data_IF_701353372356
#
_entry.id   IF_701353372356
#
_cell.length_a   1.000
_cell.length_b   1.000
_cell.length_c   1.000
_cell.angle_alpha   90.00
_cell.angle_beta   90.00
_cell.angle_gamma   90.00
#
_symmetry.space_group_name_H-M   'P 1'
#
loop_
_entity.id
_entity.type
_entity.pdbx_description
1 polymer ?
#
# COMPACT_ATOMS: atom_id res chain seq x y z
N UNK A 1 -8.18 -4.94 3.79
CA UNK A 1 -7.27 -4.48 2.57
C UNK A 1 -6.94 -5.73 1.97
N UNK A 2 -6.74 -5.08 0.66
CA UNK A 2 -5.93 -6.88 -0.41
C UNK A 2 -4.82 -7.17 0.42
N UNK A 3 -3.96 -6.98 1.44
CA UNK A 3 -2.85 -7.24 1.97
C UNK A 3 -3.60 -8.29 2.74
N UNK A 4 -4.41 -8.28 3.47
CA UNK A 4 -4.87 -8.99 4.49
C UNK A 4 -5.40 -10.57 3.71
N UNK A 5 -6.08 -9.89 2.43
CA UNK A 5 -6.42 -11.21 1.68
C UNK A 5 -5.73 -11.97 1.00
N UNK A 6 -4.08 -11.59 0.73
CA UNK A 6 -2.96 -12.23 0.12
C UNK A 6 -2.56 -13.58 1.59
N UNK A 7 -2.46 -12.76 2.90
CA UNK A 7 -2.35 -13.89 3.91
C UNK A 7 -3.28 -14.84 4.01
N UNK A 8 -4.86 -14.64 3.63
CA UNK A 8 -5.98 -15.41 3.67
C UNK A 8 -5.34 -16.32 2.48
N UNK A 9 -5.31 -16.13 1.57
CA UNK A 9 -4.97 -17.29 -0.12
C UNK A 9 -3.68 -18.01 0.34
N UNK A 10 -2.85 -16.79 0.99
CA UNK A 10 -1.51 -18.20 1.26
C UNK A 10 -1.59 -19.24 2.64
N UNK A 11 -2.58 -19.05 3.31
CA UNK A 11 -2.99 -19.99 3.97
C UNK A 11 -3.65 -20.54 3.72
N UNK A 12 -4.84 -20.54 2.70
CA UNK A 12 -5.42 -21.40 1.87
C UNK A 12 -4.66 -22.39 0.91
N UNK A 13 -3.40 -21.82 0.39
CA UNK A 13 -2.68 -22.77 -0.47
C UNK A 13 -1.75 -23.37 0.38
N UNK A 14 -1.53 -23.16 1.56
CA UNK A 14 -0.49 -24.40 2.42
C UNK A 14 -1.71 -25.39 2.97
N UNK A 15 -2.79 -24.81 3.52
CA UNK A 15 -4.45 -26.29 3.57
C UNK A 15 -4.03 -27.03 2.58
N UNK A 16 -4.21 -26.53 1.19
CA UNK A 16 -4.16 -27.38 -0.33
C UNK A 16 -2.73 -28.33 -0.36
N UNK A 17 -1.57 -27.81 0.34
CA UNK A 17 -0.29 -28.29 -0.01
C UNK A 17 -0.48 -29.61 1.28
N UNK A 18 -1.73 -29.47 1.83
CA UNK A 18 -1.67 -30.71 3.05
C UNK A 18 -1.13 -30.39 4.39
N UNK A 19 -0.66 -29.02 4.50
CA UNK A 19 -0.35 -28.28 5.98
C UNK A 19 -1.64 -28.59 6.96
N UNK A 20 -1.56 -29.29 8.05
CA UNK A 20 -3.02 -29.02 9.41
C UNK A 20 -2.73 -27.68 9.38
N UNK A 21 -4.09 -27.01 9.59
CA UNK A 21 -4.65 -25.76 10.14
C UNK A 21 -3.88 -25.40 11.50
N UNK A 22 -3.85 -26.17 12.34
CA UNK A 22 -2.97 -25.99 13.60
C UNK A 22 -1.97 -25.04 13.62
N UNK A 23 -0.51 -25.75 12.25
CA UNK A 23 0.30 -25.17 12.02
C UNK A 23 0.33 -23.26 11.52
N UNK A 24 -0.92 -23.05 11.35
CA UNK A 24 -1.38 -21.50 11.11
C UNK A 24 -1.27 -21.04 12.42
N UNK A 25 -0.45 -19.90 13.01
CA UNK A 25 -0.92 -18.68 13.78
C UNK A 25 -0.57 -17.43 12.59
N UNK A 26 -2.11 -17.13 13.04
CA UNK A 26 -1.97 -15.44 12.47
C UNK A 26 -3.13 -14.71 13.45
N UNK A 27 -2.17 -13.52 13.36
CA UNK A 27 -2.37 -12.09 14.80
C UNK A 27 -2.52 -10.92 13.62
N UNK A 28 -3.88 -10.22 14.01
CA UNK A 28 -3.80 -8.95 13.61
C UNK A 28 -3.24 -7.94 14.72
N UNK A 29 -2.62 -6.88 14.49
CA UNK A 29 -2.05 -6.05 15.08
C UNK A 29 -2.53 -4.97 15.21
N UNK A 30 -3.59 -4.41 14.15
CA UNK A 30 -4.78 -3.78 14.43
C UNK A 30 -5.99 -4.31 15.04
N UNK A 31 -6.04 -4.99 15.85
CA UNK A 31 -7.04 -5.23 17.01
C UNK A 31 -6.63 -4.79 18.40
N UNK A 32 -7.42 -4.06 18.91
CA UNK A 32 -7.18 -2.87 20.01
C UNK A 32 -7.10 -3.57 21.10
N UNK A 33 -6.94 -5.16 21.01
CA UNK A 33 -6.84 -5.62 22.71
C UNK A 33 -5.09 -6.05 22.43
N UNK A 34 -4.87 -5.94 21.62
CA UNK A 34 -3.00 -6.24 20.75
C UNK A 34 -2.47 -4.76 21.37
N UNK A 35 -2.86 -3.39 21.25
CA UNK A 35 -2.37 -2.02 21.37
C UNK A 35 -1.49 -2.04 22.61
N UNK A 36 -1.04 -2.24 23.46
CA UNK A 36 -0.48 -2.76 24.47
C UNK A 36 0.66 -3.66 24.59
N UNK A 37 0.65 -4.49 23.99
CA UNK A 37 1.35 -5.22 23.24
C UNK A 37 2.75 -4.40 22.72
N UNK A 38 3.81 -5.11 23.82
CA UNK A 38 5.13 -4.45 23.09
C UNK A 38 6.35 -5.13 22.77
N UNK A 39 7.63 -5.34 22.08
CA UNK A 39 8.09 -6.19 21.00
C UNK A 39 9.17 -7.30 21.69
N UNK A 40 9.26 -7.05 23.24
CA UNK A 40 9.40 -7.74 24.07
C UNK A 40 8.55 -8.74 24.72
N UNK A 41 7.05 -8.78 24.66
CA UNK A 41 5.99 -9.80 24.66
C UNK A 41 5.60 -10.82 23.41
N UNK A 42 6.35 -10.20 22.51
CA UNK A 42 5.92 -11.16 21.21
C UNK A 42 5.92 -12.27 20.90
N UNK A 43 7.23 -12.75 22.07
CA UNK A 43 7.28 -14.26 22.50
C UNK A 43 6.22 -14.95 23.17
N UNK A 44 5.39 -14.33 23.68
CA UNK A 44 4.21 -14.95 24.44
C UNK A 44 3.63 -15.89 22.69
N UNK A 45 3.24 -15.30 21.91
CA UNK A 45 2.87 -16.01 20.57
C UNK A 45 3.19 -17.46 20.97
N UNK A 46 4.21 -17.39 20.31
CA UNK A 46 5.28 -18.74 20.55
C UNK A 46 5.29 -19.46 21.66
N UNK A 47 4.82 -19.27 22.94
CA UNK A 47 4.79 -19.50 24.48
C UNK A 47 3.17 -19.96 24.18
N UNK A 48 2.78 -19.56 24.04
CA UNK A 48 1.01 -19.88 24.05
C UNK A 48 0.87 -21.01 22.68
N UNK A 49 1.50 -21.12 21.77
CA UNK A 49 1.05 -22.02 20.47
C UNK A 49 2.02 -23.24 21.38
N UNK A 50 3.20 -23.03 21.62
CA UNK A 50 3.68 -24.54 22.01
C UNK A 50 3.42 -25.08 22.90
N UNK A 51 2.41 -24.42 24.04
CA UNK A 51 2.01 -25.11 25.00
C UNK A 51 0.56 -25.53 24.42
N UNK A 52 0.33 -26.00 23.31
CA UNK A 52 -0.80 -26.27 22.81
C UNK A 52 -0.20 -27.40 21.63
N UNK A 53 0.68 -27.05 20.92
CA UNK A 53 1.42 -27.70 19.37
C UNK A 53 2.81 -27.64 19.39
N UNK A 54 3.44 -28.99 19.18
CA UNK A 54 4.54 -29.65 19.07
C UNK A 54 5.46 -29.05 17.84
N UNK A 55 4.79 -29.03 17.29
CA UNK A 55 5.44 -28.57 15.78
C UNK A 55 5.49 -27.09 15.68
N UNK A 56 6.62 -27.23 14.50
CA UNK A 56 6.70 -25.78 14.28
C UNK A 56 5.10 -25.30 13.61
N UNK A 57 5.36 -23.47 13.64
CA UNK A 57 4.70 -22.93 13.15
C UNK A 57 5.00 -22.18 12.58
N UNK A 58 3.43 -21.55 10.82
CA UNK A 58 3.33 -20.66 9.75
C UNK A 58 3.39 -19.58 10.62
N UNK A 59 3.82 -18.48 10.83
CA UNK A 59 3.73 -17.27 11.54
C UNK A 59 3.13 -16.65 10.16
N UNK A 60 1.77 -15.59 10.53
CA UNK A 60 1.36 -14.30 9.93
C UNK A 60 0.39 -13.57 10.78
N UNK A 61 1.38 -12.36 10.74
CA UNK A 61 1.29 -10.70 10.86
C UNK A 61 1.31 -10.14 10.14
N UNK A 62 -0.65 -9.58 10.57
CA UNK A 62 -1.05 -8.62 9.99
C UNK A 62 -1.07 -7.14 10.34
N UNK A 63 -0.62 -6.12 9.62
CA UNK A 63 -0.52 -4.55 10.66
C UNK A 63 0.70 -4.65 11.60
N UNK A 64 1.71 -5.23 11.10
CA UNK A 64 2.89 -5.73 12.45
C UNK A 64 3.71 -4.55 12.68
N UNK A 65 3.61 -3.20 11.95
CA UNK A 65 3.68 -1.99 12.26
C UNK A 65 3.29 -1.17 13.27
N UNK A 66 2.31 -1.74 13.92
CA UNK A 66 1.91 -1.16 14.56
C UNK A 66 2.72 -1.47 16.36
N UNK A 67 3.34 -2.41 16.02
CA UNK A 67 4.14 -2.80 17.36
C UNK A 67 5.50 -2.04 16.87
N UNK A 68 6.05 -1.14 18.16
CA UNK A 68 7.40 -0.31 18.10
C UNK A 68 8.80 -1.28 18.04
N UNK A 69 9.53 -1.56 16.96
CA UNK A 69 10.62 -2.89 17.41
C UNK A 69 10.60 -4.28 17.13
N UNK A 70 9.29 -3.92 16.54
CA UNK A 70 8.94 -5.80 15.42
C UNK A 70 9.99 -6.41 14.99
N UNK A 71 11.00 -5.63 13.73
CA UNK A 71 11.69 -5.90 13.56
C UNK A 71 12.80 -6.86 14.20
N UNK A 72 13.34 -6.59 15.35
CA UNK A 72 14.03 -7.06 15.91
C UNK A 72 13.62 -8.64 16.05
N UNK A 73 12.08 -8.71 16.62
CA UNK A 73 11.40 -10.45 16.63
C UNK A 73 11.34 -11.60 15.37
N UNK A 74 11.48 -10.04 14.55
CA UNK A 74 11.03 -10.84 12.96
C UNK A 74 12.44 -11.64 12.49
N UNK A 75 13.67 -10.92 12.60
CA UNK A 75 14.78 -11.10 12.58
C UNK A 75 14.85 -12.24 13.51
N UNK A 76 14.55 -12.24 14.80
CA UNK A 76 14.62 -13.66 15.85
C UNK A 76 13.93 -15.17 14.81
N UNK A 77 12.83 -14.79 14.66
CA UNK A 77 12.34 -15.55 13.77
C UNK A 77 12.62 -16.39 12.71
N UNK A 78 13.27 -15.25 11.67
CA UNK A 78 14.15 -15.61 10.56
C UNK A 78 15.54 -16.52 10.76
N UNK A 79 16.15 -16.06 11.92
CA UNK A 79 17.56 -16.79 12.29
C UNK A 79 17.21 -18.53 12.92
N UNK A 80 15.65 -18.68 13.29
CA UNK A 80 15.45 -19.74 13.60
C UNK A 80 14.98 -20.72 12.66
N UNK A 81 14.75 -19.90 11.51
CA UNK A 81 13.99 -20.55 10.38
C UNK A 81 12.22 -20.96 10.22
N UNK A 82 11.52 -19.83 11.09
CA UNK A 82 10.85 -19.78 11.04
C UNK A 82 10.10 -19.16 9.33
N UNK A 83 8.51 -19.82 8.96
CA UNK A 83 8.41 -19.17 7.73
C UNK A 83 7.21 -17.94 8.31
N UNK A 84 7.44 -16.61 8.28
CA UNK A 84 6.96 -15.86 8.43
C UNK A 84 6.49 -14.43 7.36
N UNK A 85 5.18 -14.17 7.44
CA UNK A 85 4.22 -13.80 6.11
C UNK A 85 3.97 -12.79 7.09
N UNK A 86 4.31 -11.23 6.90
CA UNK A 86 4.21 -9.86 7.53
C UNK A 86 3.19 -9.03 6.52
N UNK A 87 2.28 -8.47 6.88
CA UNK A 87 1.95 -7.57 6.28
C UNK A 87 2.00 -6.07 6.86
N UNK A 88 1.79 -4.43 6.46
CA UNK A 88 1.67 -3.34 6.88
C UNK A 88 1.48 -2.38 5.86
N UNK A 89 0.93 -1.36 6.19
CA UNK A 89 0.41 -0.01 5.46
C UNK A 89 1.40 0.87 4.83
N UNK A 90 2.79 0.37 5.60
CA UNK A 90 3.91 1.49 4.96
C UNK A 90 5.06 0.60 3.91
N UNK A 91 4.67 0.37 2.97
CA UNK A 91 6.06 -0.42 1.89
C UNK A 91 7.49 0.02 2.52
N UNK A 92 7.62 1.26 2.60
CA UNK A 92 8.69 1.62 2.70
C UNK A 92 9.50 1.62 4.81
N UNK A 93 8.67 1.93 5.04
CA UNK A 93 8.83 1.80 6.87
C UNK A 93 9.11 -0.05 6.80
N UNK A 94 8.32 -0.65 6.42
CA UNK A 94 8.53 -2.14 6.66
C UNK A 94 9.68 -2.95 5.59
N UNK A 95 10.18 -2.05 4.58
CA UNK A 95 11.35 -2.30 3.49
C UNK A 95 12.47 -1.67 4.51
N UNK A 96 12.45 -0.58 4.92
CA UNK A 96 14.03 -0.16 5.77
C UNK A 96 14.29 -1.17 6.80
N UNK A 97 13.13 -1.06 7.57
CA UNK A 97 13.38 -1.77 8.73
C UNK A 97 13.73 -3.75 8.62
N UNK A 98 13.11 -3.82 7.67
CA UNK A 98 13.53 -5.18 7.65
C UNK A 98 14.68 -5.69 6.59
N UNK A 99 15.28 -4.78 5.76
CA UNK A 99 16.45 -4.75 5.16
C UNK A 99 17.46 -4.40 6.29
N UNK A 100 17.42 -3.56 7.33
CA UNK A 100 18.67 -3.37 7.82
C UNK A 100 18.21 -4.74 8.98
N UNK A 101 17.41 -5.04 9.71
CA UNK A 101 17.22 -5.83 10.46
C UNK A 101 17.14 -7.66 9.67
N UNK A 102 16.97 -7.74 8.50
CA UNK A 102 17.13 -9.28 8.40
C UNK A 102 18.24 -9.20 6.63
N UNK A 103 18.61 -8.56 6.61
CA UNK A 103 19.56 -8.26 5.61
C UNK A 103 19.74 -9.29 4.52
N UNK A 104 18.33 -9.16 3.76
CA UNK A 104 18.31 -9.60 2.04
C UNK A 104 17.95 -10.63 2.85
N UNK A 105 17.38 -11.12 3.60
CA UNK A 105 16.55 -12.75 3.73
C UNK A 105 14.93 -12.52 3.90
N UNK A 106 14.54 -11.69 2.91
CA UNK A 106 13.09 -11.50 3.03
C UNK A 106 12.60 -11.20 1.58
N UNK A 107 11.28 -11.26 1.35
CA UNK A 107 10.64 -11.22 -0.17
C UNK A 107 10.21 -10.19 0.11
N UNK A 108 9.66 -9.12 -0.55
CA UNK A 108 8.42 -7.87 -0.42
C UNK A 108 7.77 -8.28 -2.04
N UNK A 109 6.69 -7.72 -1.72
CA UNK A 109 5.13 -8.02 -2.75
C UNK A 109 4.43 -7.11 -2.50
N UNK A 110 4.32 -6.12 -3.43
CA UNK A 110 3.03 -4.82 -2.91
C UNK A 110 2.20 -5.08 -3.75
N UNK A 111 0.96 -4.80 -2.97
CA UNK A 111 -0.39 -5.20 -2.95
C UNK A 111 -0.78 -3.90 -3.50
N UNK A 112 -0.93 -3.84 -5.18
CA UNK A 112 -1.87 -2.23 -5.44
C UNK A 112 -3.42 -2.69 -5.66
N UNK A 113 -4.23 -1.66 -6.12
CA UNK A 113 -5.42 -1.96 -6.10
C UNK A 113 -5.80 -2.67 -7.47
N UNK A 114 -6.56 -3.16 -8.02
CA UNK A 114 -6.69 -4.30 -9.07
C UNK A 114 -6.30 -3.12 -10.73
N UNK A 115 -5.59 -3.93 -11.45
CA UNK A 115 -6.15 -3.07 -12.41
C UNK A 115 -7.13 -3.92 -13.14
N UNK A 116 -7.66 -2.93 -14.37
CA UNK A 116 -8.54 -3.15 -15.41
C UNK A 116 -9.16 -4.78 -15.51
N UNK A 117 -8.04 -5.68 -15.75
CA UNK A 117 -8.11 -6.74 -16.32
C UNK A 117 -8.34 -7.71 -14.96
N UNK A 118 -8.06 -7.33 -13.96
CA UNK A 118 -8.41 -7.99 -12.40
C UNK A 118 -9.63 -7.81 -11.74
N UNK A 119 -9.91 -5.93 -12.48
CA UNK A 119 -11.63 -5.86 -11.84
C UNK A 119 -12.23 -6.52 -13.01
N UNK A 120 -12.30 -6.68 -14.42
CA UNK A 120 -13.35 -7.32 -15.14
C UNK A 120 -13.59 -8.85 -14.68
N UNK A 121 -12.58 -9.38 -14.27
CA UNK A 121 -12.06 -10.95 -14.14
C UNK A 121 -12.97 -11.19 -12.55
N UNK A 122 -12.70 -10.26 -11.75
CA UNK A 122 -13.35 -9.98 -10.88
C UNK A 122 -14.81 -10.38 -10.51
N UNK A 123 -15.59 -9.34 -11.64
CA UNK A 123 -17.02 -9.80 -12.12
C UNK A 123 -17.60 -10.49 -12.92
N UNK A 124 -16.65 -11.45 -12.78
CA UNK A 124 -16.62 -13.22 -13.71
C UNK A 124 -16.80 -12.74 -14.98
N UNK A 125 -16.40 -11.57 -15.74
CA UNK A 125 -15.84 -11.57 -16.94
C UNK A 125 -14.96 -11.77 -17.76
N UNK A 126 -14.80 -12.74 -18.22
CA UNK A 126 -13.77 -13.52 -19.13
C UNK A 126 -13.59 -13.26 -20.43
N UNK A 127 -12.54 -12.27 -20.90
CA UNK A 127 -12.39 -12.33 -22.17
C UNK A 127 -11.40 -12.79 -22.70
N UNK A 128 -12.21 -13.23 -24.02
CA UNK A 128 -11.03 -13.94 -25.04
C UNK A 128 -10.51 -13.35 -25.75
N UNK A 129 -9.57 -14.01 -26.58
CA UNK A 129 -9.01 -12.80 -28.12
C UNK A 129 -9.47 -11.82 -28.79
N UNK A 130 -11.04 -12.28 -28.91
CA UNK A 130 -11.69 -11.84 -30.21
C UNK A 130 -12.97 -11.18 -29.57
N UNK A 131 -12.57 -10.67 -27.98
CA UNK A 131 -13.73 -9.69 -27.54
C UNK A 131 -14.20 -8.78 -27.51
N UNK A 132 -12.94 -7.86 -28.56
CA UNK A 132 -13.24 -6.97 -29.11
C UNK A 132 -13.98 -6.47 -30.25
N UNK A 133 -14.65 -7.99 -31.05
CA UNK A 133 -15.19 -8.21 -32.67
C UNK A 133 -16.73 -8.32 -31.38
N UNK A 134 -16.92 -8.72 -30.51
CA UNK A 134 -18.32 -9.26 -30.20
C UNK A 134 -19.03 -7.32 -29.92
N UNK A 135 -19.82 -6.38 -30.60
CA UNK A 135 -20.69 -5.69 -30.11
C UNK A 135 -21.32 -5.32 -28.29
N UNK A 136 -21.79 -6.66 -28.42
CA UNK A 136 -22.45 -6.57 -26.87
C UNK A 136 -21.41 -6.51 -25.96
N UNK A 137 -20.16 -7.73 -25.73
CA UNK A 137 -18.58 -7.59 -25.05
C UNK A 137 -18.56 -6.60 -25.04
N UNK A 138 -18.08 -5.56 -25.95
CA UNK A 138 -17.39 -4.56 -26.11
C UNK A 138 -18.04 -3.58 -25.43
N UNK A 139 -19.19 -3.14 -25.72
CA UNK A 139 -20.10 -2.09 -25.00
C UNK A 139 -20.11 -2.68 -23.32
N UNK A 140 -20.47 -4.06 -23.00
CA UNK A 140 -20.14 -4.29 -21.83
C UNK A 140 -18.82 -3.74 -20.85
N UNK A 141 -17.43 -4.24 -21.57
CA UNK A 141 -16.27 -3.70 -21.70
C UNK A 141 -16.43 -2.12 -20.84
N UNK A 142 -17.08 -1.26 -22.29
CA UNK A 142 -16.67 0.09 -22.11
C UNK A 142 -17.01 0.86 -20.98
N UNK A 143 -18.49 0.09 -20.46
CA UNK A 143 -19.23 0.30 -19.24
C UNK A 143 -18.70 -0.05 -17.85
N UNK A 144 -18.17 -1.21 -17.90
CA UNK A 144 -17.50 -1.61 -17.11
C UNK A 144 -16.22 -0.18 -16.55
N UNK A 145 -15.34 -0.16 -17.76
CA UNK A 145 -14.25 0.39 -18.20
C UNK A 145 -14.37 2.27 -17.50
N UNK A 146 -15.61 2.73 -17.72
CA UNK A 146 -15.72 4.34 -17.36
C UNK A 146 -16.29 3.38 -16.16
N UNK A 147 -16.80 2.67 -15.44
CA UNK A 147 -17.33 2.84 -14.01
C UNK A 147 -16.11 2.66 -13.16
N UNK A 148 -14.38 1.94 -13.82
CA UNK A 148 -13.23 1.49 -13.07
C UNK A 148 -12.62 3.11 -13.10
N UNK A 149 -12.64 3.53 -14.34
CA UNK A 149 -11.73 5.03 -15.12
C UNK A 149 -12.61 6.28 -13.99
N UNK A 150 -13.67 6.05 -13.14
CA UNK A 150 -13.94 6.81 -12.17
C UNK A 150 -13.74 6.91 -10.65
N UNK A 151 -13.69 5.47 -10.65
CA UNK A 151 -13.68 5.20 -9.01
C UNK A 151 -12.74 4.01 -8.56
N UNK A 152 -11.81 3.95 -9.94
CA UNK A 152 -10.80 3.13 -9.78
C UNK A 152 -10.85 1.46 -9.29
N UNK A 153 -10.11 0.82 -8.70
CA UNK A 153 -9.80 -0.70 -8.39
C UNK A 153 -9.68 -1.18 -7.35
N UNK A 154 -10.09 -0.61 -6.25
CA UNK A 154 -10.30 -0.99 -5.23
C UNK A 154 -11.22 -1.78 -5.26
N UNK A 155 -10.94 -3.42 -4.77
CA UNK A 155 -11.79 -4.42 -5.04
C UNK A 155 -13.28 -3.98 -4.55
N UNK A 156 -13.42 -3.63 -3.02
CA UNK A 156 -14.43 -3.54 -2.04
C UNK A 156 -15.82 -2.17 -3.13
N UNK A 157 -15.47 -1.36 -3.76
CA UNK A 157 -15.76 -0.58 -4.47
C UNK A 157 -16.84 -1.31 -4.99
N UNK A 158 -16.79 -2.25 -5.54
CA UNK A 158 -17.85 -3.03 -6.56
C UNK A 158 -19.35 -2.55 -5.61
N UNK A 159 -19.23 -3.25 -4.13
CA UNK A 159 -20.16 -3.46 -3.64
C UNK A 159 -20.74 -2.21 -2.73
N UNK A 160 -19.97 -1.01 -3.06
CA UNK A 160 -20.33 0.27 -2.39
C UNK A 160 -21.31 0.75 -3.17
N UNK A 161 -22.89 1.43 -2.33
CA UNK A 161 -23.66 2.01 -3.36
C UNK A 161 -22.81 4.05 -3.13
N UNK A 162 -22.71 4.00 -2.71
CA UNK A 162 -21.93 5.73 -1.76
C UNK A 162 -20.49 5.93 -2.66
N UNK A 163 -20.06 5.61 -3.65
CA UNK A 163 -18.55 4.87 -3.80
C UNK A 163 -17.66 6.38 -3.82
N UNK A 164 -18.06 7.63 -4.15
CA UNK A 164 -17.69 8.72 -3.57
C UNK A 164 -17.60 9.50 -2.33
N UNK A 165 -18.11 8.81 -1.49
CA UNK A 165 -18.13 9.58 0.02
C UNK A 165 -17.18 8.24 0.54
N UNK A 166 -16.97 6.60 0.17
CA UNK A 166 -16.25 5.67 0.56
C UNK A 166 -14.94 6.31 0.33
N UNK A 167 -14.42 6.19 -1.14
CA UNK A 167 -13.33 7.36 -1.57
C UNK A 167 -13.18 8.37 -0.68
N UNK A 168 -13.75 9.06 -0.35
CA UNK A 168 -13.19 10.40 0.04
C UNK A 168 -12.75 9.72 1.66
N UNK A 169 -13.53 8.77 2.13
CA UNK A 169 -12.73 8.04 3.37
C UNK A 169 -12.05 7.70 3.44
N UNK A 170 -11.42 7.00 2.57
CA UNK A 170 -10.76 6.11 2.14
C UNK A 170 -9.26 7.11 2.58
N UNK A 171 -9.55 7.96 1.06
CA UNK A 171 -8.54 9.25 1.29
C UNK A 171 -8.14 9.85 2.23
N UNK A 172 -8.89 10.43 3.34
CA UNK A 172 -8.43 10.81 4.53
C UNK A 172 -8.23 9.82 5.60
N UNK A 173 -8.53 8.68 5.45
CA UNK A 173 -7.89 7.34 6.26
C UNK A 173 -6.21 7.06 6.01
N UNK A 174 -5.54 7.76 4.58
CA UNK A 174 -4.46 8.10 4.25
C UNK A 174 -3.81 9.17 4.56
N UNK A 175 -4.47 10.31 4.34
CA UNK A 175 -3.71 11.87 4.30
C UNK A 175 -3.80 11.97 6.12
N UNK A 176 -4.82 11.68 6.83
CA UNK A 176 -4.78 12.03 8.56
C UNK A 176 -3.31 11.36 8.79
N UNK A 177 -3.15 9.96 8.94
CA UNK A 177 -2.69 9.70 10.28
C UNK A 177 -0.82 9.26 9.16
N UNK A 178 -1.27 8.21 7.97
CA UNK A 178 -0.48 8.49 7.04
C UNK A 178 0.48 9.43 6.68
N UNK A 179 -0.14 10.50 6.44
CA UNK A 179 0.48 11.57 5.85
C UNK A 179 1.26 12.75 6.95
N UNK A 180 0.12 12.94 7.61
CA UNK A 180 0.53 14.51 8.61
C UNK A 180 0.98 14.34 9.83
N UNK A 181 0.20 13.38 10.53
CA UNK A 181 0.40 12.79 11.50
C UNK A 181 2.37 11.98 11.87
N UNK A 182 2.20 11.01 10.86
CA UNK A 182 3.02 10.50 10.96
C UNK A 182 4.36 11.48 10.09
N UNK A 183 4.42 12.09 9.28
CA UNK A 183 5.47 12.51 8.69
C UNK A 183 5.99 14.23 9.60
N UNK A 184 4.76 14.40 10.08
CA UNK A 184 5.08 15.89 11.49
C UNK A 184 4.69 16.88 10.77
N UNK A 185 3.77 16.80 9.61
CA UNK A 185 3.24 18.16 8.45
C UNK A 185 2.88 19.04 9.26
N UNK A 186 3.96 20.55 8.87
CA UNK A 186 2.74 21.64 9.80
C UNK A 186 1.98 22.30 9.70
N UNK A 187 1.95 22.49 7.56
CA UNK A 187 0.57 22.98 6.84
C UNK A 187 -0.06 21.87 6.01
N UNK A 188 -1.07 21.36 6.60
CA UNK A 188 -1.79 20.46 5.68
C UNK A 188 -2.38 21.03 4.75
N UNK A 189 -1.99 22.27 4.53
CA UNK A 189 -2.98 23.29 3.08
C UNK A 189 -1.87 23.03 2.46
N UNK A 190 -0.74 23.38 2.65
CA UNK A 190 0.49 23.45 1.50
C UNK A 190 0.49 21.52 1.10
N UNK A 191 0.21 20.69 1.60
CA UNK A 191 0.66 19.25 1.64
C UNK A 191 -1.08 19.16 0.55
N UNK A 192 -2.35 19.59 0.54
CA UNK A 192 -3.36 19.55 -0.18
C UNK A 192 -3.62 19.74 -1.42
N UNK A 193 -2.75 21.38 -1.47
CA UNK A 193 -2.58 22.22 -2.77
C UNK A 193 -1.72 21.31 -3.31
N UNK A 194 -0.22 20.69 -2.49
CA UNK A 194 0.94 19.80 -3.69
C UNK A 194 0.20 18.62 -4.27
N UNK A 195 -0.96 17.89 -3.68
CA UNK A 195 -1.65 16.91 -4.31
C UNK A 195 -2.35 16.90 -5.06
N UNK A 196 -3.30 18.51 -4.99
CA UNK A 196 -3.93 18.90 -5.85
C UNK A 196 -3.27 19.24 -7.14
N UNK A 197 -2.10 19.79 -7.27
CA UNK A 197 -1.54 20.41 -8.40
C UNK A 197 -1.11 18.85 -9.00
N UNK A 198 -0.52 18.12 -8.35
CA UNK A 198 -0.10 16.80 -9.14
C UNK A 198 -1.01 16.34 -9.40
N UNK A 199 -2.19 16.39 -9.07
CA UNK A 199 -3.55 15.68 -10.23
C UNK A 199 -3.89 16.15 -11.03
N UNK A 200 -3.56 17.89 -11.06
CA UNK A 200 -4.27 18.65 -12.50
C UNK A 200 -2.90 18.47 -13.27
N UNK A 201 -1.44 17.67 -12.96
CA UNK A 201 -0.54 17.56 -13.51
C UNK A 201 -0.34 15.92 -14.30
N UNK A 202 -1.26 15.55 -14.07
CA UNK A 202 -0.39 13.45 -15.09
C UNK A 202 -0.05 14.18 -16.17
N UNK A 203 0.74 13.29 -16.41
CA UNK A 203 1.24 13.26 -17.52
C UNK A 203 2.23 14.27 -17.92
N UNK A 204 2.33 15.52 -17.33
CA UNK A 204 2.97 16.62 -17.50
C UNK A 204 4.50 16.55 -16.64
N UNK A 205 5.34 16.62 -16.82
CA UNK A 205 6.74 16.66 -15.82
C UNK A 205 6.54 18.51 -15.45
N UNK A 206 6.82 17.78 -13.97
CA UNK A 206 6.64 18.65 -13.08
C UNK A 206 7.50 19.46 -12.12
N UNK A 207 8.02 20.47 -12.13
CA UNK A 207 9.14 20.98 -11.20
C UNK A 207 9.23 21.55 -10.15
N UNK A 208 9.48 21.08 -8.81
CA UNK A 208 9.24 21.23 -7.92
C UNK A 208 9.21 22.57 -7.47
N UNK A 209 9.70 23.31 -7.89
CA UNK A 209 9.53 25.17 -7.96
C UNK A 209 8.70 25.94 -8.56
N UNK A 210 8.16 25.05 -9.78
CA UNK A 210 6.83 25.41 -10.16
C UNK A 210 5.81 25.20 -9.12
N UNK A 211 5.11 24.04 -8.11
CA UNK A 211 4.92 23.65 -6.95
C UNK A 211 4.57 24.72 -6.35
N UNK A 212 5.75 25.00 -5.72
CA UNK A 212 6.59 25.80 -4.43
C UNK A 212 6.17 27.28 -5.07
N UNK A 213 6.11 27.66 -5.80
CA UNK A 213 5.23 28.73 -6.00
C UNK A 213 4.28 29.47 -6.42
N UNK A 214 3.05 28.20 -6.56
CA UNK A 214 1.99 28.27 -7.20
C UNK A 214 1.51 28.20 -5.02
N UNK A 215 2.18 27.31 -4.83
CA UNK A 215 1.70 27.20 -3.55
C UNK A 215 1.56 28.67 -2.23
N UNK A 216 3.04 29.45 -3.20
CA UNK A 216 3.14 30.88 -2.23
C UNK A 216 2.13 31.48 -3.27
N UNK A 217 1.63 31.73 -4.31
CA UNK A 217 0.50 32.50 -4.71
C UNK A 217 -0.56 32.38 -3.95
N UNK A 218 -0.96 31.17 -2.84
CA UNK A 218 -2.25 31.29 -2.17
C UNK A 218 -2.22 31.83 -0.80
N UNK A 219 -1.23 32.49 -0.32
CA UNK A 219 -0.75 33.00 0.76
C UNK A 219 0.26 31.72 1.61
N UNK A 220 0.51 31.11 1.67
CA UNK A 220 1.09 30.10 2.48
C UNK A 220 2.60 29.96 1.99
N UNK A 221 3.40 29.64 2.60
CA UNK A 221 4.76 29.53 2.77
C UNK A 221 5.18 28.14 2.96
N UNK A 222 5.75 27.82 1.35
CA UNK A 222 6.33 26.57 1.33
C UNK A 222 7.61 26.88 0.08
N UNK A 223 8.70 26.09 0.55
CA UNK A 223 10.14 25.82 -0.28
C UNK A 223 9.97 24.95 -1.12
N UNK A 224 10.56 24.93 -2.31
CA UNK A 224 10.93 23.70 -2.98
C UNK A 224 11.26 22.55 -2.84
N UNK A 225 12.23 22.53 -1.70
CA UNK A 225 12.35 21.08 -0.23
C UNK A 225 11.12 20.48 0.40
N UNK A 226 10.30 21.56 0.52
CA UNK A 226 9.41 21.37 1.33
C UNK A 226 8.48 20.27 0.29
N UNK A 227 8.04 20.48 -0.86
CA UNK A 227 7.50 19.93 -2.04
C UNK A 227 8.20 18.63 -2.23
N UNK A 228 9.68 18.47 -2.53
CA UNK A 228 10.00 17.29 -2.46
C UNK A 228 10.06 16.69 -1.67
N UNK A 229 9.89 17.10 -0.24
CA UNK A 229 9.43 16.21 0.73
C UNK A 229 8.13 15.54 0.98
N UNK A 230 7.07 16.25 0.82
CA UNK A 230 5.76 15.87 0.49
C UNK A 230 5.43 14.70 -0.75
N UNK A 231 6.01 15.02 -1.99
CA UNK A 231 6.17 13.85 -2.70
C UNK A 231 6.53 12.71 -2.50
N UNK A 232 7.81 12.69 -1.84
CA UNK A 232 8.29 11.59 -0.91
C UNK A 232 7.76 11.06 -0.40
N UNK A 233 6.61 11.31 0.37
CA UNK A 233 5.88 10.97 1.54
C UNK A 233 4.18 10.43 1.24
N UNK A 234 3.94 10.99 0.06
CA UNK A 234 3.26 10.32 -0.93
C UNK A 234 3.16 8.90 -1.64
N UNK A 235 4.92 9.18 -2.38
CA UNK A 235 5.40 7.95 -2.56
C UNK A 235 5.35 6.82 -1.88
N UNK A 236 5.82 7.34 -0.58
CA UNK A 236 6.12 6.52 0.98
C UNK A 236 4.35 5.70 1.06
N UNK A 237 3.23 6.65 0.94
CA UNK A 237 2.06 6.25 1.67
C UNK A 237 1.77 5.47 0.01
N UNK A 238 2.24 5.34 -1.01
CA UNK A 238 1.80 4.91 -1.90
C UNK A 238 0.46 5.36 -2.82
N UNK A 239 0.59 6.67 -2.50
CA UNK A 239 -0.98 7.44 -3.24
C UNK A 239 -0.17 7.66 -4.87
N UNK A 240 1.35 8.09 -4.86
CA UNK A 240 1.77 8.18 -6.16
C UNK A 240 2.72 7.55 -6.65
N UNK A 241 3.29 7.20 -7.80
CA UNK A 241 4.79 6.96 -8.38
C UNK A 241 5.58 8.05 -9.18
N UNK A 242 6.37 7.96 -8.90
CA UNK A 242 7.00 9.02 -10.41
C UNK A 242 7.94 8.57 -10.92
N UNK A 243 8.40 8.85 -12.38
CA UNK A 243 8.61 8.30 -13.58
C UNK A 243 9.88 9.55 -13.71
N UNK A 244 11.14 9.01 -14.05
CA UNK A 244 12.03 10.00 -14.47
C UNK A 244 12.19 9.96 -16.10
N UNK A 245 12.30 11.10 -16.52
CA UNK A 245 12.79 10.79 -18.25
C UNK A 245 14.41 10.60 -18.03
N UNK A 246 14.81 9.55 -18.77
CA UNK A 246 15.79 8.76 -18.85
C UNK A 246 17.01 9.48 -19.68
N UNK A 247 16.38 9.89 -20.90
CA UNK A 247 17.15 10.63 -21.93
C UNK A 247 17.58 12.06 -21.21
N UNK A 248 17.12 12.51 -19.85
CA UNK A 248 17.27 14.24 -19.50
C UNK A 248 18.77 14.00 -18.73
N UNK A 249 18.88 15.15 -18.56
CA UNK A 249 20.69 15.51 -17.79
C UNK A 249 20.29 14.92 -16.12
N UNK A 250 21.04 14.26 -15.20
CA UNK A 250 20.82 14.15 -14.28
C UNK A 250 19.96 15.38 -13.05
N UNK A 251 20.36 15.93 -13.16
CA UNK A 251 19.66 17.51 -12.50
C UNK A 251 18.35 17.93 -12.61
N UNK A 252 17.75 17.39 -13.99
CA UNK A 252 16.79 17.46 -14.67
C UNK A 252 15.88 15.99 -13.87
N UNK A 253 16.42 14.81 -14.08
CA UNK A 253 15.83 13.62 -13.87
C UNK A 253 15.52 13.84 -12.20
N UNK A 254 15.81 14.37 -11.08
CA UNK A 254 15.86 14.40 -9.99
C UNK A 254 14.47 15.90 -9.36
N UNK A 255 15.00 16.72 -10.57
CA UNK A 255 14.34 17.87 -10.44
C UNK A 255 12.52 17.98 -11.01
N UNK A 256 13.04 17.12 -12.11
CA UNK A 256 11.65 17.51 -12.76
C UNK A 256 11.04 15.75 -13.56
N UNK A 257 9.97 15.74 -12.49
CA UNK A 257 9.52 13.93 -13.01
C UNK A 257 8.17 14.09 -13.17
N UNK A 258 7.74 12.94 -14.19
CA UNK A 258 6.44 13.28 -13.79
C UNK A 258 5.24 11.69 -13.04
N UNK A 259 4.51 13.07 -12.39
CA UNK A 259 3.53 11.70 -11.34
C UNK A 259 2.41 11.21 -11.20
N UNK A 260 2.30 10.07 -11.27
CA UNK A 260 0.69 9.27 -11.76
C UNK A 260 0.12 8.74 -10.16
N UNK A 261 -1.08 8.71 -9.95
CA UNK A 261 -1.61 8.55 -9.01
C UNK A 261 -1.41 6.48 -9.27
N UNK A 262 -1.56 5.45 -7.86
CA UNK A 262 -1.67 4.59 -8.15
C UNK A 262 -3.00 4.52 -8.28
N UNK A 263 -3.86 4.72 -8.36
CA UNK A 263 -5.51 4.34 -8.83
C UNK A 263 -6.01 6.12 -8.93
N UNK A 264 -7.65 5.84 -10.13
CA UNK A 264 -7.83 7.08 -9.27
C UNK A 264 -8.72 7.80 -9.00
#
# INVERSE_FOLDING_TARGET
SGKSYMIYQRIQQLLREGHNIRKMVYINFDDERLQLIKSDELDLILQAYYSMYEDKPFLFFDEIQNIEGWEFFARRLANQKYQVFITGSNAKMLGRDIATALGGRYWTRNVYPFSFKEYIESLGIRLDEQWQYSATTKASVERHFNEYFNFGGFPEISSIIAKRIWLNDIYNKIFFPDLVVRNRIRSENALRLTIRKLAESVKQPTAYNRISNLVKSTGVVCHPNTIMDYVTFLRDACLIFSLTNYVSKFSERETTKKHYFIDN
#
